data_IF_660520963456
#
_entry.id   IF_660520963456
#
_cell.length_a   1.000
_cell.length_b   1.000
_cell.length_c   1.000
_cell.angle_alpha   90.00
_cell.angle_beta   90.00
_cell.angle_gamma   90.00
#
_symmetry.space_group_name_H-M   'P 1'
#
loop_
_entity.id
_entity.type
_entity.pdbx_description
1 polymer ?
#
# COMPACT_ATOMS: atom_id res chain seq x y z
N UNK A 1 70.47 -12.36 -21.15
CA UNK A 1 71.67 -10.91 -20.31
C UNK A 1 71.25 -10.46 -19.62
N UNK A 2 70.93 -10.29 -18.04
CA UNK A 2 71.39 -9.24 -17.13
C UNK A 2 70.36 -7.64 -16.99
N UNK A 3 69.89 -7.71 -16.18
CA UNK A 3 70.14 -7.70 -14.39
C UNK A 3 69.92 -6.84 -13.28
N UNK A 4 68.93 -6.42 -12.60
CA UNK A 4 69.10 -5.88 -11.59
C UNK A 4 69.01 -4.46 -11.80
N UNK A 5 68.13 -3.71 -10.94
CA UNK A 5 67.62 -2.63 -9.87
C UNK A 5 68.98 -1.59 -9.67
N UNK A 6 68.82 -0.74 -9.51
CA UNK A 6 68.74 0.43 -8.40
C UNK A 6 67.69 1.18 -7.98
N UNK A 7 67.72 1.73 -7.03
CA UNK A 7 66.76 2.42 -6.27
C UNK A 7 67.54 4.18 -5.41
N UNK A 8 66.69 5.08 -5.83
CA UNK A 8 67.27 5.83 -5.09
C UNK A 8 65.70 7.22 -4.70
N UNK A 9 64.47 7.50 -3.91
CA UNK A 9 64.93 7.53 -2.66
C UNK A 9 64.78 9.46 -3.03
N UNK A 10 63.27 9.95 -2.56
CA UNK A 10 63.73 11.34 -2.53
C UNK A 10 61.92 12.09 -2.24
N UNK A 11 61.60 12.55 -2.02
CA UNK A 11 62.10 12.99 0.05
C UNK A 11 60.16 13.27 -0.10
N UNK A 12 59.93 13.21 0.87
CA UNK A 12 58.62 13.60 2.07
C UNK A 12 58.39 15.35 1.57
N UNK A 13 57.55 15.92 1.26
CA UNK A 13 56.97 16.93 1.41
C UNK A 13 55.93 16.96 2.39
N UNK A 14 55.90 16.91 3.68
CA UNK A 14 54.50 17.35 4.03
C UNK A 14 53.93 18.63 4.07
N UNK A 15 53.17 18.42 3.43
CA UNK A 15 51.76 19.34 4.13
C UNK A 15 51.29 19.34 5.32
N UNK A 16 51.52 19.70 6.25
CA UNK A 16 50.42 20.45 7.54
C UNK A 16 49.25 20.70 7.20
N UNK A 17 48.09 20.61 6.76
CA UNK A 17 46.51 21.34 6.56
C UNK A 17 46.34 21.29 8.18
N UNK A 18 46.67 22.37 8.95
CA UNK A 18 45.37 22.32 10.09
C UNK A 18 44.34 22.10 9.72
N UNK A 19 43.99 21.02 10.46
CA UNK A 19 42.36 20.89 10.34
C UNK A 19 41.40 21.46 11.93
N UNK A 20 41.10 22.69 11.28
CA UNK A 20 40.37 23.56 12.66
C UNK A 20 39.19 22.70 12.69
N UNK A 21 39.34 21.94 13.63
CA UNK A 21 37.84 21.60 14.55
C UNK A 21 36.70 22.54 14.81
N UNK A 22 36.02 23.00 13.50
CA UNK A 22 34.56 23.81 14.33
C UNK A 22 33.81 22.60 14.44
N UNK A 23 33.34 22.56 16.03
CA UNK A 23 32.65 21.81 16.35
C UNK A 23 31.36 23.21 16.35
N UNK A 24 30.76 22.95 15.73
CA UNK A 24 29.33 23.40 15.28
C UNK A 24 28.62 22.52 16.03
N UNK A 25 28.38 23.10 17.45
CA UNK A 25 27.04 22.67 17.94
C UNK A 25 25.46 23.18 17.40
N UNK A 26 25.06 22.79 15.81
CA UNK A 26 24.16 23.29 15.54
C UNK A 26 23.11 22.71 16.34
N UNK A 27 22.21 23.74 16.87
CA UNK A 27 20.95 23.61 17.80
C UNK A 27 20.51 23.07 16.63
N UNK A 28 19.36 21.78 17.13
CA UNK A 28 18.23 21.23 16.04
C UNK A 28 17.56 22.25 15.99
N UNK A 29 17.14 22.55 14.39
CA UNK A 29 16.08 23.88 14.08
C UNK A 29 15.16 23.18 14.38
N UNK A 30 13.90 24.18 15.30
CA UNK A 30 12.65 23.78 15.50
C UNK A 30 11.93 22.83 14.14
N UNK A 31 11.39 21.97 14.29
CA UNK A 31 11.02 20.98 13.26
C UNK A 31 9.64 22.24 13.40
N UNK A 32 9.83 22.31 11.71
CA UNK A 32 8.26 23.52 10.96
C UNK A 32 7.44 22.44 11.63
N UNK A 33 6.58 23.16 11.92
CA UNK A 33 5.00 22.96 12.71
C UNK A 33 4.03 22.04 11.81
N UNK A 34 4.12 20.94 12.27
CA UNK A 34 3.01 19.91 11.65
C UNK A 34 1.69 20.88 11.48
N UNK A 35 1.41 20.79 9.85
CA UNK A 35 0.12 21.12 9.01
C UNK A 35 -0.95 19.99 10.20
N UNK A 36 -1.57 19.94 11.60
CA UNK A 36 -1.74 19.49 11.81
C UNK A 36 -3.16 19.18 11.44
N UNK A 37 -3.93 18.31 11.03
CA UNK A 37 -5.34 17.76 10.70
C UNK A 37 -5.96 17.47 12.60
N UNK A 38 -6.90 19.16 12.23
CA UNK A 38 -7.35 19.39 13.79
C UNK A 38 -8.32 18.24 14.07
N UNK A 39 -7.78 16.62 14.62
CA UNK A 39 -8.77 15.41 14.61
C UNK A 39 -9.27 15.57 15.41
N UNK A 40 -10.67 15.61 16.15
CA UNK A 40 -11.30 15.77 17.00
C UNK A 40 -12.92 14.65 17.07
N UNK A 41 -13.12 14.45 15.71
CA UNK A 41 -14.26 13.62 15.54
C UNK A 41 -13.87 12.25 14.87
N UNK A 42 -14.42 10.86 15.61
CA UNK A 42 -13.99 9.91 14.49
C UNK A 42 -15.37 9.75 13.54
N UNK A 43 -15.08 10.06 12.34
CA UNK A 43 -16.47 9.44 11.83
C UNK A 43 -16.81 8.17 10.59
N UNK A 44 -16.07 7.16 10.47
CA UNK A 44 -16.01 6.24 10.39
C UNK A 44 -15.24 5.18 11.30
N UNK A 45 -15.72 4.01 11.87
CA UNK A 45 -14.68 3.28 12.73
C UNK A 45 -15.58 1.65 12.27
N UNK A 46 -15.08 0.93 12.03
CA UNK A 46 -15.26 -0.76 11.66
C UNK A 46 -13.84 -1.15 12.75
N UNK A 47 -14.34 -1.82 13.85
CA UNK A 47 -13.02 -2.62 14.63
C UNK A 47 -13.77 -4.39 14.46
N UNK A 48 -14.80 -4.25 13.13
CA UNK A 48 -14.78 -6.26 13.15
C UNK A 48 -15.30 -7.02 14.03
N UNK A 49 -15.93 -6.22 15.21
CA UNK A 49 -16.56 -7.12 16.13
C UNK A 49 -17.67 -7.63 15.98
N UNK A 50 -18.11 -7.74 15.27
CA UNK A 50 -19.15 -8.35 14.64
C UNK A 50 -19.02 -9.44 14.37
N UNK A 51 -20.07 -10.68 13.86
CA UNK A 51 -19.89 -11.86 13.12
C UNK A 51 -19.53 -12.34 12.03
N UNK A 52 -20.02 -11.23 11.47
CA UNK A 52 -20.11 -11.26 9.63
C UNK A 52 -19.25 -9.52 9.02
N UNK A 53 -18.91 -9.34 8.11
CA UNK A 53 -18.71 -8.27 7.48
C UNK A 53 -20.04 -7.72 7.70
N UNK A 54 -20.10 -5.91 7.99
CA UNK A 54 -20.99 -4.80 8.33
C UNK A 54 -21.15 -4.51 7.17
N UNK A 55 -22.09 -4.92 6.29
CA UNK A 55 -22.65 -4.51 4.83
C UNK A 55 -23.21 -3.49 4.68
N UNK A 56 -23.74 -2.56 5.94
CA UNK A 56 -24.11 -1.47 6.09
C UNK A 56 -22.95 -0.56 5.86
N UNK A 57 -21.29 -0.69 5.93
CA UNK A 57 -20.14 -0.14 5.73
C UNK A 57 -19.62 -0.43 4.73
N UNK A 58 -19.77 -1.90 3.99
CA UNK A 58 -18.90 -2.41 3.08
C UNK A 58 -19.68 -3.07 1.94
N UNK A 59 -19.22 -2.39 0.77
CA UNK A 59 -19.96 -3.24 -0.25
C UNK A 59 -18.68 -4.26 -0.81
N UNK A 60 -18.91 -5.62 -1.08
CA UNK A 60 -17.99 -6.75 -1.75
C UNK A 60 -18.13 -6.42 -2.94
N UNK A 61 -17.10 -6.27 -3.68
CA UNK A 61 -17.02 -5.84 -5.25
C UNK A 61 -16.55 -7.40 -5.79
N UNK A 62 -17.67 -7.67 -6.98
CA UNK A 62 -17.15 -8.72 -7.51
C UNK A 62 -17.04 -8.62 -8.91
N UNK A 63 -15.70 -9.45 -9.69
CA UNK A 63 -14.91 -9.49 -10.79
C UNK A 63 -16.28 -10.14 -11.91
N UNK A 64 -16.35 -9.44 -12.79
CA UNK A 64 -17.59 -9.61 -14.10
C UNK A 64 -19.03 -8.96 -13.71
N UNK A 65 -19.03 -8.63 -12.29
CA UNK A 65 -20.29 -7.81 -11.98
C UNK A 65 -20.16 -6.56 -12.15
N UNK A 66 -19.29 -6.19 -10.96
CA UNK A 66 -19.52 -4.41 -10.79
C UNK A 66 -18.25 -4.54 -11.45
N UNK A 67 -17.24 -5.04 -12.03
CA UNK A 67 -15.92 -4.55 -12.28
C UNK A 67 -15.25 -5.32 -12.85
N UNK A 68 -13.94 -5.32 -13.87
CA UNK A 68 -13.57 -6.31 -14.84
C UNK A 68 -12.13 -6.36 -14.27
N UNK A 69 -11.53 -7.21 -14.81
CA UNK A 69 -9.80 -7.68 -14.58
C UNK A 69 -9.17 -6.11 -15.28
N UNK A 70 -8.17 -4.94 -14.13
CA UNK A 70 -7.84 -4.14 -14.44
C UNK A 70 -6.26 -4.18 -14.61
N UNK A 71 -5.05 -4.89 -13.80
CA UNK A 71 -4.14 -5.01 -13.49
C UNK A 71 -3.26 -6.46 -13.85
N UNK A 72 -4.38 -7.18 -14.81
CA UNK A 72 -3.39 -8.61 -15.24
C UNK A 72 -3.81 -9.87 -13.75
N UNK A 73 -3.86 -9.02 -13.52
CA UNK A 73 -4.28 -9.72 -11.85
C UNK A 73 -4.75 -11.38 -12.10
N UNK A 74 -4.62 -11.58 -11.35
CA UNK A 74 -4.57 -13.71 -11.78
C UNK A 74 -6.39 -14.25 -10.67
N UNK A 75 -6.66 -13.39 -9.41
CA UNK A 75 -7.96 -13.91 -9.40
C UNK A 75 -9.09 -13.25 -9.83
N UNK A 76 -10.02 -13.70 -9.24
CA UNK A 76 -11.41 -13.08 -9.38
C UNK A 76 -11.68 -12.63 -7.94
N UNK A 77 -12.10 -11.74 -7.80
CA UNK A 77 -12.76 -11.21 -6.86
C UNK A 77 -14.01 -11.91 -6.86
N UNK A 78 -14.56 -12.26 -4.87
CA UNK A 78 -16.15 -13.03 -4.94
C UNK A 78 -17.21 -12.50 -3.67
N UNK A 79 -17.83 -13.07 -3.80
CA UNK A 79 -18.73 -12.85 -2.35
C UNK A 79 -18.72 -14.22 -1.30
N UNK A 80 -17.84 -14.19 -0.72
CA UNK A 80 -17.80 -15.96 -0.67
C UNK A 80 -16.85 -15.90 1.01
N UNK A 81 -17.51 -16.33 1.89
CA UNK A 81 -16.66 -16.92 3.68
C UNK A 81 -15.63 -17.34 3.34
N UNK A 82 -15.27 -17.98 2.02
CA UNK A 82 -13.99 -18.69 1.93
C UNK A 82 -12.81 -17.39 1.61
N UNK A 83 -13.14 -16.61 1.16
CA UNK A 83 -12.28 -15.61 1.16
C UNK A 83 -12.75 -14.02 1.85
N UNK A 84 -13.77 -13.57 2.50
CA UNK A 84 -13.92 -12.40 2.99
C UNK A 84 -14.35 -13.05 4.65
N UNK A 85 -14.25 -13.14 5.17
CA UNK A 85 -14.61 -13.55 7.43
C UNK A 85 -14.07 -12.96 7.93
N UNK A 86 -14.62 -12.75 9.36
CA UNK A 86 -14.14 -12.56 10.25
C UNK A 86 -13.46 -13.15 11.43
N UNK A 87 -12.35 -13.22 11.76
CA UNK A 87 -12.13 -14.08 12.37
C UNK A 87 -12.00 -13.47 13.67
N UNK A 88 -11.92 -13.98 14.79
CA UNK A 88 -12.10 -13.66 16.14
C UNK A 88 -10.51 -14.34 17.23
N UNK A 89 -9.70 -15.33 16.29
CA UNK A 89 -8.62 -15.90 17.17
C UNK A 89 -6.85 -15.60 16.52
N UNK A 90 -7.21 -13.98 15.85
CA UNK A 90 -5.27 -13.53 15.60
C UNK A 90 -5.18 -12.92 16.56
N UNK A 91 -3.90 -13.56 16.73
CA UNK A 91 -3.12 -12.82 17.92
C UNK A 91 -2.66 -11.77 17.78
N UNK A 92 -3.02 -10.67 18.99
CA UNK A 92 -2.65 -9.42 18.93
C UNK A 92 -3.77 -8.48 18.42
N UNK A 93 -4.67 -8.89 17.82
CA UNK A 93 -5.75 -8.22 16.85
C UNK A 93 -6.92 -7.48 18.49
N UNK A 94 -7.22 -6.54 18.34
CA UNK A 94 -7.87 -5.70 19.84
C UNK A 94 -9.33 -6.31 19.35
N UNK A 95 -10.27 -7.17 18.27
CA UNK A 95 -11.64 -7.68 18.32
C UNK A 95 -11.63 -8.62 17.50
N UNK A 96 -12.78 -8.86 16.64
CA UNK A 96 -12.38 -8.97 15.40
C UNK A 96 -11.46 -8.93 14.35
N UNK A 97 -11.52 -9.62 13.04
CA UNK A 97 -10.16 -9.26 12.22
C UNK A 97 -10.91 -9.49 10.81
N UNK A 98 -11.07 -8.56 10.02
CA UNK A 98 -11.46 -8.76 8.52
C UNK A 98 -10.13 -9.54 7.86
N UNK A 99 -10.35 -10.34 7.82
CA UNK A 99 -9.75 -11.57 6.90
C UNK A 99 -10.43 -11.38 5.56
N UNK A 100 -9.18 -11.06 4.34
CA UNK A 100 -9.01 -11.32 3.42
C UNK A 100 -8.15 -12.77 2.54
N UNK A 101 -8.81 -13.34 2.35
CA UNK A 101 -8.30 -14.59 1.88
C UNK A 101 -8.51 -15.43 0.85
N UNK A 102 -7.19 -15.27 0.13
CA UNK A 102 -7.47 -15.71 -1.18
C UNK A 102 -7.28 -17.29 -1.39
N UNK A 103 -8.26 -17.69 -2.23
CA UNK A 103 -7.92 -19.33 -2.25
C UNK A 103 -7.33 -19.74 -3.71
N UNK A 104 -6.96 -20.86 -3.96
CA UNK A 104 -6.46 -21.50 -5.19
C UNK A 104 -7.77 -22.53 -5.41
N UNK A 105 -8.58 -21.89 -6.49
CA UNK A 105 -9.67 -22.56 -7.42
C UNK A 105 -9.38 -22.66 -8.63
N UNK A 106 -8.73 -23.52 -9.54
CA UNK A 106 -8.75 -23.59 -10.64
C UNK A 106 -9.82 -24.02 -11.31
N UNK A 107 -9.96 -22.98 -12.71
CA UNK A 107 -10.99 -23.00 -13.67
C UNK A 107 -12.59 -22.53 -13.11
N UNK A 108 -12.58 -21.19 -12.16
CA UNK A 108 -13.33 -20.76 -11.36
C UNK A 108 -14.02 -19.50 -12.27
N UNK A 109 -15.07 -20.09 -12.36
CA UNK A 109 -15.97 -19.01 -13.86
C UNK A 109 -16.27 -17.72 -13.24
N UNK A 110 -15.99 -16.81 -13.31
CA UNK A 110 -16.35 -15.59 -13.25
C UNK A 110 -17.97 -15.16 -14.13
N UNK A 111 -19.09 -14.20 -13.39
CA UNK A 111 -20.22 -13.97 -14.21
C UNK A 111 -19.58 -13.26 -15.59
N UNK A 112 -18.83 -12.47 -15.93
CA UNK A 112 -18.06 -11.80 -17.51
C UNK A 112 -17.83 -13.38 -17.93
N UNK A 113 -17.70 -14.51 -17.70
CA UNK A 113 -17.31 -15.82 -18.42
C UNK A 113 -15.87 -15.84 -18.39
N UNK A 114 -15.17 -14.94 -17.80
CA UNK A 114 -13.72 -15.58 -17.83
C UNK A 114 -13.18 -16.60 -16.79
N UNK A 115 -12.30 -17.22 -16.61
CA UNK A 115 -11.70 -18.55 -16.04
C UNK A 115 -10.78 -17.99 -15.39
N UNK A 116 -10.76 -18.28 -13.90
CA UNK A 116 -9.77 -17.67 -13.14
C UNK A 116 -9.37 -18.97 -12.33
N UNK A 117 -8.05 -19.07 -11.92
CA UNK A 117 -7.35 -20.18 -10.92
C UNK A 117 -7.48 -19.78 -9.19
N UNK A 118 -7.57 -18.66 -9.13
CA UNK A 118 -7.54 -17.62 -7.74
C UNK A 118 -9.28 -17.15 -7.77
N UNK A 119 -9.39 -17.15 -6.01
CA UNK A 119 -10.23 -16.46 -6.24
C UNK A 119 -9.96 -15.75 -4.93
N UNK A 120 -10.34 -14.48 -4.95
CA UNK A 120 -10.02 -13.54 -3.55
C UNK A 120 -11.13 -12.55 -3.06
N UNK A 121 -10.92 -11.47 -2.20
CA UNK A 121 -11.71 -10.69 -1.40
C UNK A 121 -11.43 -9.42 -2.05
N UNK A 122 -12.23 -8.37 -2.45
CA UNK A 122 -12.18 -6.94 -2.41
C UNK A 122 -13.49 -6.09 -1.57
N UNK A 123 -13.10 -5.39 -0.49
CA UNK A 123 -14.27 -4.40 -0.18
C UNK A 123 -14.26 -2.85 -0.24
N UNK A 124 -15.36 -2.21 -0.38
CA UNK A 124 -14.76 -0.62 -0.52
C UNK A 124 -16.51 -0.09 0.18
N UNK A 125 -16.11 0.98 0.62
CA UNK A 125 -16.71 2.28 1.30
C UNK A 125 -18.10 2.76 0.66
N UNK A 126 -17.44 2.47 -0.73
CA UNK A 126 -18.56 3.22 -1.99
C UNK A 126 -19.94 3.35 -1.54
N UNK A 127 -20.83 4.06 -2.15
CA UNK A 127 -22.29 4.49 -1.92
C UNK A 127 -22.78 4.05 0.23
N UNK A 128 -21.71 3.97 1.01
CA UNK A 128 -21.63 3.89 1.88
C UNK A 128 -21.41 5.06 2.91
N UNK A 129 -20.02 4.97 2.48
CA UNK A 129 -19.25 6.24 3.27
C UNK A 129 -18.08 6.68 2.22
N UNK A 130 -18.30 8.29 2.47
CA UNK A 130 -17.20 8.87 1.31
C UNK A 130 -16.87 10.35 2.31
N UNK A 131 -15.53 10.95 2.16
CA UNK A 131 -14.96 11.56 2.89
C UNK A 131 -14.17 12.64 2.33
N UNK A 132 -13.72 13.86 2.70
CA UNK A 132 -12.87 14.63 2.48
C UNK A 132 -12.31 15.12 3.11
N UNK A 133 -10.49 15.17 3.46
CA UNK A 133 -9.83 15.67 4.47
C UNK A 133 -9.99 14.92 5.27
N UNK A 134 -8.91 14.81 6.26
CA UNK A 134 -8.75 14.45 7.90
C UNK A 134 -7.32 13.40 7.75
N UNK A 135 -8.12 12.51 8.84
CA UNK A 135 -7.28 11.19 9.37
C UNK A 135 -7.59 10.25 8.98
N UNK A 136 -7.36 8.88 7.68
CA UNK A 136 -7.80 7.61 7.79
C UNK A 136 -6.42 6.66 7.86
N UNK A 137 -6.96 5.72 8.94
CA UNK A 137 -5.97 5.14 9.13
C UNK A 137 -6.38 3.46 9.34
N UNK A 138 -5.52 2.17 9.15
CA UNK A 138 -6.25 1.34 9.42
C UNK A 138 -4.58 0.40 10.17
N UNK A 139 -4.75 -0.65 10.65
CA UNK A 139 -4.18 -1.51 11.29
C UNK A 139 -4.29 -2.52 10.78
N UNK A 140 -2.63 -3.18 10.17
CA UNK A 140 -3.04 -4.01 9.01
C UNK A 140 -1.86 -5.63 9.59
N UNK A 141 -2.33 -6.47 9.53
CA UNK A 141 -1.40 -7.25 9.20
C UNK A 141 -1.13 -8.22 7.81
N UNK A 142 -0.23 -8.24 7.33
CA UNK A 142 0.15 -8.25 5.87
C UNK A 142 0.35 -10.01 5.69
N UNK A 143 0.57 -10.92 5.02
CA UNK A 143 0.21 -12.15 5.00
C UNK A 143 2.07 -12.73 5.92
N UNK A 144 2.27 -13.69 6.79
CA UNK A 144 2.68 -13.81 7.42
C UNK A 144 4.28 -14.45 6.66
N UNK A 145 5.57 -13.91 7.44
CA UNK A 145 7.39 -14.33 6.54
C UNK A 145 7.08 -13.18 5.19
N UNK A 146 6.26 -12.16 4.96
CA UNK A 146 6.57 -11.37 3.73
C UNK A 146 7.13 -11.51 2.85
N UNK A 147 7.65 -12.53 2.42
CA UNK A 147 8.23 -13.49 1.25
C UNK A 147 7.38 -14.27 0.18
N UNK A 148 5.82 -14.16 0.01
CA UNK A 148 5.23 -14.47 -0.61
C UNK A 148 5.06 -13.41 -1.74
N UNK A 149 6.42 -13.20 -2.21
CA UNK A 149 6.11 -12.35 -3.90
C UNK A 149 5.30 -12.42 -4.72
N UNK A 150 4.52 -11.66 -5.57
CA UNK A 150 3.04 -12.07 -6.19
C UNK A 150 2.36 -11.86 -5.54
N UNK A 151 1.91 -11.67 -3.76
CA UNK A 151 0.72 -11.34 -3.52
C UNK A 151 0.91 -9.62 -3.12
N UNK A 152 -0.83 -9.21 -3.66
CA UNK A 152 -0.76 -7.36 -3.61
C UNK A 152 -2.03 -7.30 -3.16
N UNK A 153 -1.69 -7.40 -1.28
CA UNK A 153 -2.44 -6.87 -0.39
C UNK A 153 -2.45 -4.89 -0.76
N UNK A 154 -3.53 -4.46 -0.66
CA UNK A 154 -3.82 -2.96 -0.76
C UNK A 154 -4.62 -2.64 0.76
N UNK A 155 -4.25 -1.34 0.81
CA UNK A 155 -5.44 -0.58 1.57
C UNK A 155 -5.26 1.35 0.62
N UNK A 156 -6.58 1.54 0.15
CA UNK A 156 -6.32 2.66 -0.18
C UNK A 156 -7.68 3.62 -0.93
N UNK A 157 -7.58 4.52 -1.27
CA UNK A 157 -8.94 5.44 -1.47
C UNK A 157 -8.69 6.01 -3.02
N UNK A 158 -10.66 5.90 -3.33
CA UNK A 158 -10.42 6.27 -4.95
C UNK A 158 -11.35 7.27 -4.99
N UNK A 159 -11.69 8.15 -6.00
CA UNK A 159 -12.24 9.32 -6.06
C UNK A 159 -13.92 8.69 -6.42
N UNK A 160 -15.04 8.92 -5.24
CA UNK A 160 -16.25 8.95 -5.58
C UNK A 160 -17.28 9.53 -6.78
N UNK A 161 -16.51 10.09 -7.80
CA UNK A 161 -17.20 11.21 -8.91
C UNK A 161 -16.94 9.90 -10.11
N UNK A 162 -16.24 8.58 -9.83
CA UNK A 162 -16.40 7.83 -10.54
C UNK A 162 -17.85 7.60 -11.21
N UNK A 163 -18.39 7.63 -10.37
CA UNK A 163 -19.72 6.89 -10.40
C UNK A 163 -20.61 8.66 -10.93
N UNK A 164 -20.50 9.88 -11.25
CA UNK A 164 -21.16 10.50 -12.03
C UNK A 164 -20.68 10.76 -13.39
N UNK A 165 -19.60 9.69 -13.78
CA UNK A 165 -18.64 9.20 -15.32
C UNK A 165 -17.33 10.29 -15.20
N UNK A 166 -16.97 10.19 -13.75
CA UNK A 166 -15.46 11.34 -14.26
C UNK A 166 -14.12 9.85 -13.98
N UNK A 167 -13.77 9.55 -14.86
CA UNK A 167 -13.04 8.40 -15.23
C UNK A 167 -11.51 7.98 -14.25
N UNK A 168 -10.80 7.06 -13.97
CA UNK A 168 -9.68 6.78 -13.62
C UNK A 168 -8.77 7.39 -14.86
N UNK A 169 -7.61 8.26 -14.76
CA UNK A 169 -7.20 8.59 -13.21
C UNK A 169 -7.64 10.23 -12.54
N UNK A 170 -8.37 10.77 -13.32
CA UNK A 170 -9.04 11.76 -13.16
C UNK A 170 -9.47 12.66 -11.82
N UNK A 171 -10.45 11.29 -11.49
CA UNK A 171 -10.84 11.02 -10.01
C UNK A 171 -10.27 11.09 -9.11
N UNK A 172 -8.89 10.65 -9.30
CA UNK A 172 -7.65 10.59 -8.18
C UNK A 172 -7.84 9.25 -7.65
N UNK A 173 -6.72 8.86 -7.58
CA UNK A 173 -6.56 7.77 -6.61
C UNK A 173 -4.99 7.67 -5.21
N UNK A 174 -5.35 7.15 -4.22
CA UNK A 174 -4.52 7.17 -3.01
C UNK A 174 -4.12 5.82 -2.63
N UNK A 175 -2.88 5.42 -2.18
CA UNK A 175 -2.66 4.29 -1.90
C UNK A 175 -1.69 4.49 -0.67
N UNK A 176 -2.16 4.14 0.30
CA UNK A 176 -1.89 4.71 1.55
C UNK A 176 -1.16 3.37 2.28
N UNK A 177 -1.09 2.05 1.57
CA UNK A 177 -0.57 0.85 1.69
C UNK A 177 -0.73 0.14 0.46
N UNK A 178 0.38 -0.66 -0.09
CA UNK A 178 0.45 -1.17 -0.88
C UNK A 178 1.69 -2.30 -0.58
N UNK A 179 1.38 -3.34 -0.79
CA UNK A 179 2.77 -4.56 -0.50
C UNK A 179 2.58 -5.67 -2.13
N UNK A 180 3.55 -5.99 -2.45
CA UNK A 180 3.91 -7.09 -3.54
C UNK A 180 4.53 -8.51 -3.09
N UNK A 181 4.38 -9.03 -1.84
CA UNK A 181 5.18 -9.81 -1.39
C UNK A 181 6.41 -9.32 -0.96
N UNK A 182 7.45 -8.44 -1.24
CA UNK A 182 8.83 -7.81 -0.88
C UNK A 182 8.72 -7.14 0.81
N UNK A 183 9.80 -7.00 1.36
CA UNK A 183 10.28 -6.63 2.50
C UNK A 183 10.16 -5.22 2.72
N UNK A 184 9.31 -4.38 2.03
CA UNK A 184 8.43 -3.11 2.06
C UNK A 184 7.19 -2.92 1.31
N UNK A 185 6.66 -1.40 2.15
CA UNK A 185 5.26 -1.44 2.02
C UNK A 185 5.52 0.05 0.97
N UNK A 186 4.74 0.10 -0.27
CA UNK A 186 4.30 1.37 -0.40
C UNK A 186 3.56 2.66 -0.71
N UNK A 187 3.42 3.71 -0.75
CA UNK A 187 2.17 4.81 -1.24
C UNK A 187 2.32 5.06 -2.31
N UNK A 188 1.48 5.93 -2.77
CA UNK A 188 1.64 6.63 -4.25
C UNK A 188 -0.16 7.39 -4.26
N UNK A 189 0.64 7.90 -5.23
CA UNK A 189 -1.02 9.42 -5.85
C UNK A 189 -0.99 8.77 -7.40
N UNK A 190 -2.23 8.54 -7.90
CA UNK A 190 -2.72 8.69 -9.29
C UNK A 190 -3.26 9.56 -9.40
N UNK A 191 -2.87 10.56 -10.55
CA UNK A 191 -3.83 11.80 -11.47
C UNK A 191 -3.37 11.76 -12.47
N UNK A 192 -3.76 12.34 -13.42
CA UNK A 192 -4.14 12.70 -14.59
C UNK A 192 -2.57 12.25 -15.81
N UNK A 193 -1.69 13.02 -15.07
CA UNK A 193 -0.43 13.61 -15.39
C UNK A 193 0.41 12.36 -14.96
N UNK A 194 0.01 11.71 -13.76
CA UNK A 194 0.89 11.00 -12.87
C UNK A 194 0.04 9.99 -12.37
N UNK A 195 0.01 8.51 -13.10
CA UNK A 195 -0.60 7.81 -13.23
C UNK A 195 0.12 6.28 -13.45
N UNK A 196 -0.46 4.66 -13.16
CA UNK A 196 0.27 4.17 -13.51
C UNK A 196 1.62 4.00 -12.75
N UNK A 197 2.87 3.83 -13.73
CA UNK A 197 4.11 3.66 -12.62
C UNK A 197 4.65 5.30 -12.40
N UNK A 198 3.51 5.54 -11.67
CA UNK A 198 3.60 7.11 -11.25
C UNK A 198 4.75 7.44 -10.42
N UNK A 199 4.98 8.79 -10.75
CA UNK A 199 6.44 8.63 -10.53
C UNK A 199 6.17 9.85 -8.71
N UNK A 200 4.99 10.07 -8.64
CA UNK A 200 4.40 10.46 -6.79
C UNK A 200 4.32 8.96 -6.32
N UNK A 201 5.45 8.52 -5.28
CA UNK A 201 5.17 7.17 -4.72
C UNK A 201 6.47 7.43 -3.90
N UNK A 202 6.64 6.51 -2.84
CA UNK A 202 7.52 6.22 -1.57
C UNK A 202 7.47 4.89 -1.18
N UNK A 203 8.37 4.40 -0.45
CA UNK A 203 8.61 2.58 0.08
C UNK A 203 9.31 3.00 1.23
N UNK A 204 8.96 2.19 2.28
CA UNK A 204 8.79 2.11 3.95
C UNK A 204 9.71 0.43 3.45
N UNK A 205 10.93 0.59 3.40
CA UNK A 205 11.58 -1.04 4.19
C UNK A 205 11.14 -0.99 5.70
N UNK A 206 11.01 -2.36 5.87
CA UNK A 206 11.49 -3.28 7.13
C UNK A 206 12.87 -3.79 7.09
N UNK A 207 13.67 -3.05 7.45
CA UNK A 207 14.95 -3.92 7.66
C UNK A 207 15.58 -5.43 8.79
N UNK A 208 14.60 -4.94 9.39
CA UNK A 208 14.98 -5.32 10.54
C UNK A 208 13.68 -5.96 11.43
N UNK A 209 12.37 -5.61 10.51
CA UNK A 209 11.17 -6.03 10.86
C UNK A 209 10.33 -6.43 9.50
N UNK A 210 9.46 -7.69 10.57
CA UNK A 210 8.74 -8.42 9.19
C UNK A 210 7.25 -7.61 8.80
N UNK A 211 7.17 -6.54 7.99
CA UNK A 211 6.07 -5.99 7.44
C UNK A 211 5.09 -7.04 7.16
N UNK A 212 4.78 -8.70 7.85
CA UNK A 212 3.48 -9.89 8.25
C UNK A 212 3.64 -9.23 9.74
N UNK A 213 3.92 -7.90 10.44
CA UNK A 213 4.00 -7.70 11.76
C UNK A 213 2.43 -6.79 11.93
N UNK A 214 1.69 -6.82 12.73
CA UNK A 214 0.79 -5.37 13.16
C UNK A 214 1.30 -4.48 12.86
N UNK A 215 0.83 -3.44 11.74
CA UNK A 215 1.21 -2.13 11.81
C UNK A 215 -0.05 -1.08 11.34
N UNK A 216 0.84 0.03 12.04
CA UNK A 216 -0.99 1.09 11.29
C UNK A 216 -0.02 2.40 10.43
N UNK A 217 -0.93 1.98 9.31
CA UNK A 217 -0.78 3.05 8.22
C UNK A 217 -2.06 3.44 8.13
N UNK A 218 -1.28 5.11 7.84
CA UNK A 218 -2.12 6.03 8.22
C UNK A 218 -1.84 7.49 6.93
N UNK A 219 -2.87 7.77 6.52
CA UNK A 219 -2.62 9.30 5.16
C UNK A 219 -3.29 10.19 6.20
N UNK A 220 -2.73 11.77 6.62
CA UNK A 220 -3.14 12.79 6.95
C UNK A 220 -3.14 13.49 6.00
N UNK A 221 -4.86 13.67 5.22
CA UNK A 221 -5.16 14.21 4.13
C UNK A 221 -5.50 15.50 4.55
N UNK A 222 -5.17 17.04 3.71
CA UNK A 222 -5.44 17.96 4.21
C UNK A 222 -5.78 18.98 2.96
N UNK A 223 -6.33 19.88 3.03
CA UNK A 223 -6.45 21.03 1.52
C UNK A 223 -5.69 21.34 0.99
N UNK A 224 -3.96 21.04 1.16
CA UNK A 224 -2.86 21.46 1.02
C UNK A 224 -2.28 20.02 0.58
N UNK A 225 -2.28 18.90 0.96
CA UNK A 225 -1.53 17.50 0.66
C UNK A 225 -1.78 16.75 1.53
N UNK A 226 -1.06 15.34 1.43
CA UNK A 226 -1.28 14.38 1.83
C UNK A 226 0.49 14.44 3.20
N UNK A 227 0.29 13.96 4.07
CA UNK A 227 1.26 12.70 4.61
C UNK A 227 1.39 11.09 5.55
N UNK A 228 1.85 10.73 4.56
CA UNK A 228 1.85 9.00 5.08
C UNK A 228 2.99 8.44 6.38
N UNK A 229 1.85 7.70 6.83
CA UNK A 229 2.65 7.28 7.98
C UNK A 229 2.45 6.13 7.83
N UNK A 230 3.19 4.99 8.51
CA UNK A 230 3.22 3.67 8.99
C UNK A 230 3.97 3.58 10.85
N UNK A 231 3.20 3.05 12.07
CA UNK A 231 3.41 2.97 12.95
C UNK A 231 3.93 4.59 13.83
N UNK A 232 3.27 5.67 13.28
CA UNK A 232 3.23 7.30 13.49
C UNK A 232 4.66 7.90 13.14
N UNK A 233 5.60 7.02 12.36
CA UNK A 233 6.88 7.54 11.43
C UNK A 233 6.08 7.92 10.34
N UNK A 234 6.58 8.95 9.56
CA UNK A 234 6.42 9.68 8.44
C UNK A 234 6.78 8.73 7.32
N UNK A 235 6.77 8.50 6.49
CA UNK A 235 7.42 8.11 5.07
C UNK A 235 7.41 8.73 3.81
N UNK A 236 6.06 9.61 3.70
CA UNK A 236 6.00 10.53 2.57
C UNK A 236 5.26 11.38 2.68
N UNK A 237 5.52 12.81 2.15
CA UNK A 237 4.73 14.04 2.36
C UNK A 237 4.64 14.31 0.74
N UNK A 238 3.59 14.88 0.33
CA UNK A 238 3.55 15.26 -1.07
C UNK A 238 2.58 16.71 -0.96
N UNK A 239 2.62 17.91 -1.76
CA UNK A 239 1.56 18.68 -1.45
C UNK A 239 1.02 18.74 -2.97
N UNK A 240 -0.29 19.70 -2.92
CA UNK A 240 -0.93 20.34 -3.71
C UNK A 240 0.19 21.40 -4.67
N UNK A 241 0.79 21.92 -4.00
CA UNK A 241 1.61 23.10 -4.99
C UNK A 241 2.91 22.18 -5.27
N UNK A 242 3.75 21.05 -4.90
CA UNK A 242 4.58 20.30 -5.25
C UNK A 242 4.20 19.28 -6.87
N UNK A 243 3.13 19.22 -7.17
CA UNK A 243 1.86 18.86 -7.97
C UNK A 243 1.71 19.81 -9.27
N UNK A 244 1.65 21.10 -8.29
CA UNK A 244 1.32 21.82 -9.48
C UNK A 244 2.47 22.26 -10.06
N UNK A 245 3.40 22.28 -9.49
CA UNK A 245 4.73 23.32 -9.72
C UNK A 245 5.71 21.92 -11.09
N UNK A 246 5.26 21.06 -11.20
CA UNK A 246 5.64 20.00 -12.29
C UNK A 246 4.34 20.72 -13.57
N UNK A 247 3.63 20.99 -13.10
CA UNK A 247 2.39 21.44 -14.13
C UNK A 247 1.45 20.60 -14.51
N UNK A 248 1.33 19.66 -13.19
CA UNK A 248 0.16 18.70 -12.85
C UNK A 248 -1.02 18.74 -12.47
N UNK A 249 -1.97 18.48 -12.78
CA UNK A 249 -3.23 18.43 -12.00
C UNK A 249 -3.49 17.79 -10.85
N UNK A 250 -3.80 18.53 -9.88
CA UNK A 250 -4.13 18.35 -8.38
C UNK A 250 -5.89 17.60 -8.32
N UNK A 251 -6.02 16.83 -8.00
CA UNK A 251 -7.06 15.96 -8.40
C UNK A 251 -8.07 15.69 -6.76
N UNK A 252 -7.46 15.60 -5.99
CA UNK A 252 -7.74 15.44 -4.88
C UNK A 252 -8.48 16.55 -3.27
N UNK A 253 -9.42 17.27 -3.91
CA UNK A 253 -9.97 18.32 -3.40
C UNK A 253 -11.70 17.64 -3.03
N UNK A 254 -12.24 16.58 -4.37
CA UNK A 254 -13.40 16.17 -4.26
C UNK A 254 -13.39 14.45 -3.21
N UNK A 255 -14.51 14.33 -2.75
CA UNK A 255 -14.80 12.82 -1.64
C UNK A 255 -14.55 11.54 -2.35
N UNK A 256 -13.69 11.27 -1.50
CA UNK A 256 -13.43 9.59 -1.41
C UNK A 256 -13.91 8.28 -0.57
N UNK A 257 -14.34 7.57 -1.13
CA UNK A 257 -14.34 6.37 -0.69
C UNK A 257 -13.38 5.22 -0.42
N UNK A 258 -13.14 4.22 0.93
CA UNK A 258 -11.80 3.24 1.05
C UNK A 258 -12.26 2.51 0.07
N UNK A 259 -10.85 1.60 0.13
CA UNK A 259 -11.03 0.25 -0.35
C UNK A 259 -9.67 -0.37 -0.14
N UNK A 260 -10.23 -1.90 0.27
CA UNK A 260 -9.66 -2.97 1.07
C UNK A 260 -9.49 -4.23 0.14
N UNK A 261 -8.61 -5.11 -0.69
CA UNK A 261 -8.07 -6.34 -1.44
C UNK A 261 -7.29 -6.57 -1.50
N UNK A 262 -7.21 -8.28 -1.45
CA UNK A 262 -6.12 -8.90 -1.84
C UNK A 262 -5.73 -9.42 -3.21
N UNK A 263 -5.16 -8.63 -3.55
CA UNK A 263 -4.81 -9.03 -5.26
C UNK A 263 -3.56 -10.29 -5.69
N UNK A 264 -3.51 -10.66 -6.20
CA UNK A 264 -2.67 -12.05 -7.00
C UNK A 264 -1.83 -11.54 -8.31
N UNK A 265 -0.59 -11.90 -8.45
CA UNK A 265 0.46 -11.05 -9.13
C UNK A 265 -0.16 -10.23 -10.32
N UNK A 266 0.10 -10.13 -11.26
CA UNK A 266 -0.37 -8.67 -12.25
C UNK A 266 0.80 -8.33 -13.14
N UNK A 267 0.79 -6.99 -13.15
CA UNK A 267 1.47 -6.19 -13.91
C UNK A 267 2.50 -5.35 -12.95
N UNK A 268 2.06 -5.14 -12.09
CA UNK A 268 2.95 -4.35 -10.41
C UNK A 268 3.74 -5.56 -9.98
N UNK A 269 3.55 -6.58 -9.59
CA UNK A 269 4.40 -7.49 -9.04
C UNK A 269 5.15 -8.29 -10.35
N UNK A 270 4.82 -8.16 -11.30
CA UNK A 270 5.66 -9.15 -12.34
C UNK A 270 6.77 -7.91 -12.76
N UNK A 271 6.51 -6.12 -12.52
CA UNK A 271 7.52 -5.47 -12.95
C UNK A 271 8.59 -5.82 -11.73
N UNK A 272 8.43 -6.38 -10.27
CA UNK A 272 9.21 -5.92 -9.36
C UNK A 272 10.13 -6.86 -9.46
N UNK A 273 9.19 -8.72 -9.81
CA UNK A 273 9.99 -10.03 -9.61
C UNK A 273 10.47 -10.25 -10.78
N UNK A 274 9.89 -9.68 -11.50
CA UNK A 274 10.52 -10.44 -13.02
C UNK A 274 9.60 -11.69 -13.54
N UNK A 275 8.65 -12.31 -12.31
CA UNK A 275 8.17 -13.61 -12.39
C UNK A 275 7.33 -13.54 -13.55
N UNK A 276 7.42 -14.58 -14.42
CA UNK A 276 6.47 -14.61 -15.66
C UNK A 276 5.48 -15.84 -15.96
N UNK A 277 6.34 -16.66 -14.62
CA UNK A 277 5.43 -18.67 -14.57
C UNK A 277 5.61 -18.98 -13.36
N UNK A 278 4.45 -19.81 -12.91
CA UNK A 278 3.56 -20.35 -13.58
C UNK A 278 2.21 -18.96 -13.67
N UNK A 279 2.49 -17.88 -13.26
CA UNK A 279 1.17 -16.78 -13.63
C UNK A 279 2.07 -15.32 -13.37
N UNK A 280 2.17 -14.23 -14.57
CA UNK A 280 2.40 -13.21 -14.54
C UNK A 280 2.50 -12.16 -13.21
N UNK A 281 3.83 -12.14 -12.70
CA UNK A 281 4.38 -11.73 -11.18
C UNK A 281 4.09 -12.77 -9.79
N UNK A 282 3.71 -14.13 -10.40
CA UNK A 282 3.40 -14.92 -9.18
C UNK A 282 4.34 -16.61 -9.29
N UNK A 283 5.31 -16.52 -8.45
CA UNK A 283 5.75 -18.02 -8.35
C UNK A 283 5.17 -18.62 -7.95
N UNK A 284 5.41 -20.09 -8.18
CA UNK A 284 5.31 -21.53 -8.03
C UNK A 284 4.82 -21.44 -6.14
N UNK A 285 5.59 -21.23 -5.45
CA UNK A 285 6.20 -20.84 -4.08
C UNK A 285 4.47 -20.36 -3.28
N UNK A 286 4.48 -19.21 -4.07
CA UNK A 286 3.19 -18.57 -4.00
C UNK A 286 1.93 -18.90 -3.96
N UNK A 287 2.23 -19.46 -5.09
CA UNK A 287 0.68 -20.55 -5.30
C UNK A 287 0.17 -21.25 -4.41
N UNK A 288 1.42 -22.44 -3.60
CA UNK A 288 1.58 -23.17 -3.21
C UNK A 288 1.09 -22.46 -1.79
N UNK A 289 1.36 -21.10 -1.33
CA UNK A 289 1.15 -20.75 -0.04
C UNK A 289 -0.25 -20.32 -0.40
N UNK A 290 -0.74 -19.95 -1.19
CA UNK A 290 -2.39 -19.65 -1.56
C UNK A 290 -3.11 -21.17 -1.47
N UNK A 291 -2.55 -21.93 -2.29
CA UNK A 291 -3.49 -23.56 -1.86
C UNK A 291 -3.40 -24.08 -0.86
N UNK A 292 -2.41 -23.82 0.19
CA UNK A 292 -2.58 -24.08 1.78
C UNK A 292 -3.29 -23.38 2.84
N UNK A 293 -3.73 -22.42 2.12
CA UNK A 293 -4.44 -21.22 2.96
C UNK A 293 -3.39 -20.40 3.98
N UNK A 294 -2.00 -19.94 3.70
CA UNK A 294 -1.17 -19.46 4.68
C UNK A 294 -1.00 -18.00 4.25
N UNK A 295 -1.95 -17.73 3.32
CA UNK A 295 -1.80 -16.30 2.66
C UNK A 295 -3.25 -15.54 3.02
N UNK A 296 -2.66 -14.92 4.12
CA UNK A 296 -4.53 -14.09 4.78
C UNK A 296 -3.84 -12.79 4.86
N UNK A 297 -4.29 -11.69 4.54
CA UNK A 297 -4.34 -10.14 4.59
C UNK A 297 -5.56 -9.74 5.91
N UNK A 298 -4.90 -9.33 6.93
CA UNK A 298 -5.79 -9.18 7.60
C UNK A 298 -5.84 -7.60 8.61
N UNK A 299 -7.39 -7.15 8.36
CA UNK A 299 -7.57 -5.66 9.42
C UNK A 299 -7.87 -5.96 10.15
N UNK A 300 -7.36 -5.70 11.52
CA UNK A 300 -7.70 -5.19 12.96
C UNK A 300 -8.90 -3.94 13.07
N UNK A 301 -8.68 -2.57 12.67
CA UNK A 301 -9.80 -2.18 12.59
C UNK A 301 -9.45 -1.01 11.27
N UNK A 302 -10.14 -0.22 11.01
CA UNK A 302 -10.65 1.03 9.86
C UNK A 302 -10.66 2.35 10.50
N UNK A 303 -10.25 3.44 10.76
CA UNK A 303 -11.07 4.73 11.04
C UNK A 303 -10.45 5.62 10.33
N UNK A 304 -11.78 6.51 10.35
CA UNK A 304 -11.83 8.08 9.79
C UNK A 304 -11.71 9.01 11.08
N UNK A 305 -11.23 9.86 10.91
CA UNK A 305 -11.21 11.15 11.94
C UNK A 305 -11.30 12.85 10.85
N UNK A 306 -12.30 13.41 11.27
CA UNK A 306 -12.20 14.86 11.00
C UNK A 306 -12.24 16.14 11.69
#
# INVERSE_FOLDING_TARGET
>A
MRGRRKQLVGGAALALTALLSVSATGAASPADSADSVGTSAVTFFDDFSGSNLDRSKWKVLKTGENFGTVNNEQQAYVDSSETIYIDHNVAGASGGTLALHPRYRPGHQAPDGRSYDFISGRVSTQDRFEFTYGRYEARIKLPENANASGLWPAWWSLGAKIDEGEPWPTNGEVDVMENVGEPWTSVALHGPEYHGDTPVNASQSFPNGDPGGWHTYRADWWNGGFTFFVDDRQIYRITKAEIEQNGWTWVYDDPQYMILNFALGGTYPQGVNGVTQPYPGLPQSTVDKVASGSARYLIDWVRVSQ
#
